data_IF_448794611070
#
_entry.id   IF_448794611070
#
_cell.length_a   1.000
_cell.length_b   1.000
_cell.length_c   1.000
_cell.angle_alpha   90.00
_cell.angle_beta   90.00
_cell.angle_gamma   90.00
#
_symmetry.space_group_name_H-M   'P 1'
#
loop_
_entity.id
_entity.type
_entity.pdbx_description
1 polymer ?
#
# COMPACT_ATOMS: atom_id res chain seq x y z
N UNK A 1 26.49 -20.08 -1.49
CA UNK A 1 25.68 -20.03 -2.50
C UNK A 1 24.02 -21.28 -2.39
N UNK A 2 23.22 -20.22 -1.55
CA UNK A 2 21.68 -21.64 -1.28
C UNK A 2 20.47 -20.40 -2.08
N UNK A 3 20.65 -19.62 -2.87
CA UNK A 3 19.86 -18.21 -3.64
C UNK A 3 18.66 -18.76 -4.38
N UNK A 4 18.78 -19.76 -5.57
CA UNK A 4 18.24 -20.15 -6.72
C UNK A 4 17.08 -21.10 -6.62
N UNK A 5 16.70 -21.28 -4.84
CA UNK A 5 15.31 -22.64 -5.44
C UNK A 5 13.98 -21.77 -4.36
N UNK A 6 14.48 -20.38 -3.71
CA UNK A 6 13.15 -20.12 -2.71
C UNK A 6 12.08 -19.69 -3.70
N UNK A 7 11.00 -20.21 -3.39
CA UNK A 7 9.80 -19.71 -4.21
C UNK A 7 9.44 -18.04 -3.93
N UNK A 8 9.14 -17.50 -4.71
CA UNK A 8 8.49 -15.78 -4.75
C UNK A 8 7.52 -15.99 -2.96
N UNK A 9 8.16 -15.23 -2.23
CA UNK A 9 7.69 -15.30 -0.67
C UNK A 9 5.94 -14.94 -1.18
N UNK A 10 5.36 -15.72 -0.05
CA UNK A 10 3.48 -16.06 -0.18
C UNK A 10 3.48 -14.30 0.51
N UNK A 11 3.04 -13.37 -0.24
CA UNK A 11 2.39 -12.35 0.30
C UNK A 11 0.91 -11.99 0.88
N UNK A 12 0.32 -13.38 0.45
CA UNK A 12 -1.14 -13.76 1.28
C UNK A 12 -1.48 -13.16 2.69
N UNK A 13 -0.32 -13.86 3.62
CA UNK A 13 -0.61 -13.74 4.80
C UNK A 13 -0.27 -11.83 5.41
N UNK A 14 0.52 -11.34 4.57
CA UNK A 14 0.53 -9.36 4.35
C UNK A 14 -0.97 -8.80 4.53
N UNK A 15 -1.41 -9.69 2.86
CA UNK A 15 -2.35 -8.73 2.22
C UNK A 15 -3.47 -9.23 3.97
N UNK A 16 -3.97 -10.00 3.81
CA UNK A 16 -5.02 -11.00 5.35
C UNK A 16 -4.90 -9.88 6.55
N UNK A 17 -3.65 -9.63 7.07
CA UNK A 17 -3.15 -9.13 8.12
C UNK A 17 -3.41 -7.24 7.83
N UNK A 18 -3.05 -7.06 6.64
CA UNK A 18 -4.03 -5.55 6.07
C UNK A 18 -5.40 -5.11 6.31
N UNK A 19 -5.95 -6.48 5.86
CA UNK A 19 -7.73 -6.49 5.73
C UNK A 19 -8.07 -6.84 7.19
N UNK A 20 -7.47 -7.54 8.11
CA UNK A 20 -7.74 -7.56 9.32
C UNK A 20 -7.73 -6.02 10.20
N UNK A 21 -6.53 -5.40 9.61
CA UNK A 21 -6.61 -4.20 10.21
C UNK A 21 -7.51 -3.04 10.09
N UNK A 22 -8.20 -3.07 8.41
CA UNK A 22 -8.83 -2.25 7.99
C UNK A 22 -10.23 -2.96 8.70
N UNK A 23 -10.83 -4.04 8.46
CA UNK A 23 -12.07 -4.10 9.59
C UNK A 23 -12.03 -3.97 10.45
N UNK A 24 -10.84 -3.99 11.51
CA UNK A 24 -11.13 -3.88 12.87
C UNK A 24 -10.91 -1.96 12.94
N UNK A 25 -10.48 -1.19 11.93
CA UNK A 25 -10.59 0.26 12.02
C UNK A 25 -12.13 0.91 12.04
N UNK A 26 -12.90 0.07 10.73
CA UNK A 26 -14.07 0.51 10.36
C UNK A 26 -15.30 0.13 11.65
N UNK A 27 -15.41 -1.41 12.57
CA UNK A 27 -15.57 -1.74 13.91
C UNK A 27 -15.54 -1.11 14.87
N UNK A 28 -14.41 0.00 14.83
CA UNK A 28 -14.31 1.10 16.17
C UNK A 28 -14.88 2.04 16.02
N UNK A 29 -15.49 2.40 14.76
CA UNK A 29 -16.39 3.28 14.87
C UNK A 29 -17.35 3.50 15.49
N UNK A 30 -17.81 4.68 16.28
CA UNK A 30 -19.05 5.01 17.15
C UNK A 30 -19.92 4.75 16.32
N UNK A 31 -21.58 4.59 16.98
CA UNK A 31 -22.76 4.79 16.37
C UNK A 31 -23.26 5.96 16.59
N UNK A 32 -22.25 6.87 15.50
CA UNK A 32 -23.32 8.37 15.59
C UNK A 32 -24.41 8.22 15.12
N UNK A 33 -25.48 8.59 16.18
CA UNK A 33 -26.83 9.04 15.91
C UNK A 33 -26.83 10.77 15.12
N UNK A 34 -26.08 11.27 15.62
CA UNK A 34 -25.96 12.85 15.32
C UNK A 34 -24.63 13.47 14.81
N UNK A 35 -24.90 14.12 14.06
CA UNK A 35 -23.57 14.91 13.29
C UNK A 35 -22.81 13.74 12.17
N UNK A 36 -21.37 13.86 11.95
CA UNK A 36 -20.74 13.34 10.86
C UNK A 36 -20.39 12.38 11.58
N UNK A 37 -19.99 11.31 10.81
CA UNK A 37 -19.40 9.77 10.93
C UNK A 37 -18.12 10.24 11.02
N UNK A 38 -17.79 10.88 10.50
CA UNK A 38 -16.14 11.57 10.57
C UNK A 38 -15.72 12.40 10.84
N UNK A 39 -16.05 12.94 11.84
CA UNK A 39 -15.62 14.16 12.73
C UNK A 39 -14.62 14.43 13.69
N UNK A 40 -14.30 15.04 14.60
CA UNK A 40 -13.00 14.35 15.68
C UNK A 40 -13.73 13.88 16.71
N UNK A 41 -14.33 13.38 16.79
CA UNK A 41 -15.10 12.47 17.99
C UNK A 41 -14.99 11.12 17.64
N UNK A 42 -15.37 10.99 16.22
CA UNK A 42 -15.00 9.73 15.66
C UNK A 42 -13.71 9.49 14.93
N UNK A 43 -13.06 10.20 14.68
CA UNK A 43 -11.71 10.26 15.00
C UNK A 43 -10.64 9.67 15.73
N UNK A 44 -11.12 11.00 17.20
CA UNK A 44 -10.37 9.98 18.32
C UNK A 44 -10.61 9.08 18.93
N UNK A 45 -12.19 7.91 18.90
CA UNK A 45 -12.20 6.57 19.07
C UNK A 45 -11.29 5.70 18.10
N UNK A 46 -11.20 5.63 16.91
CA UNK A 46 -10.53 4.60 15.60
C UNK A 46 -9.10 5.32 15.57
N UNK A 47 -8.78 6.15 16.12
CA UNK A 47 -7.26 6.52 15.83
C UNK A 47 -6.20 5.60 15.76
N UNK A 48 -6.55 4.72 17.14
CA UNK A 48 -5.71 3.62 17.57
C UNK A 48 -5.79 2.60 16.41
N UNK A 49 -6.54 2.24 15.68
CA UNK A 49 -6.88 1.18 15.01
C UNK A 49 -6.63 1.49 13.67
N UNK A 50 -6.26 2.94 13.27
CA UNK A 50 -5.73 3.67 12.55
C UNK A 50 -4.32 3.42 11.98
N UNK A 51 -3.57 3.97 13.47
CA UNK A 51 -2.17 3.83 13.38
C UNK A 51 -1.33 2.62 13.70
N UNK A 52 -2.16 1.38 13.97
CA UNK A 52 -2.20 -0.14 13.66
C UNK A 52 -1.95 -0.11 12.55
N UNK A 53 -3.37 0.14 11.63
CA UNK A 53 -3.36 -0.35 10.27
C UNK A 53 -1.95 0.01 9.66
N UNK A 54 -1.45 1.59 9.74
CA UNK A 54 -0.82 1.95 9.29
C UNK A 54 0.65 1.64 9.57
N UNK A 55 0.74 1.33 10.55
CA UNK A 55 1.94 0.83 11.29
C UNK A 55 2.58 -0.89 10.41
N UNK A 56 1.06 -1.48 10.33
CA UNK A 56 1.23 -2.74 9.59
C UNK A 56 1.90 -2.65 8.27
N UNK A 57 0.98 -1.29 7.51
CA UNK A 57 0.80 -1.25 6.30
C UNK A 57 2.62 -0.94 5.88
N UNK A 58 2.93 0.08 6.53
CA UNK A 58 4.32 0.47 6.27
C UNK A 58 5.83 -0.86 6.69
N UNK A 59 5.44 -1.06 7.81
CA UNK A 59 6.77 -2.15 8.06
C UNK A 59 6.48 -3.66 7.64
N UNK A 60 4.92 -3.88 6.59
CA UNK A 60 5.06 -5.36 6.34
C UNK A 60 5.41 -4.75 4.63
N UNK A 61 5.55 -3.88 3.87
CA UNK A 61 6.26 -3.37 2.99
C UNK A 61 7.09 -3.27 3.22
N UNK A 62 8.63 -2.54 4.42
CA UNK A 62 9.71 -2.59 4.92
C UNK A 62 10.03 -3.76 4.78
N UNK A 63 9.64 -5.08 5.37
CA UNK A 63 10.42 -6.27 5.37
C UNK A 63 10.51 -6.70 3.94
N UNK A 64 9.30 -6.85 3.68
CA UNK A 64 9.44 -7.46 1.78
C UNK A 64 10.50 -6.33 1.14
N UNK A 65 11.09 -5.18 1.72
CA UNK A 65 12.09 -4.70 0.83
C UNK A 65 13.60 -5.07 1.40
N UNK A 66 13.53 -5.41 3.06
CA UNK A 66 14.60 -5.80 3.44
C UNK A 66 14.94 -6.92 3.14
N UNK A 67 14.33 -7.84 2.55
CA UNK A 67 14.13 -8.60 1.88
C UNK A 67 14.95 -9.71 0.68
N UNK A 68 14.67 -8.09 0.21
CA UNK A 68 15.00 -7.87 -1.48
C UNK A 68 14.40 -8.66 -2.23
N UNK A 69 12.88 -9.17 -2.17
CA UNK A 69 12.02 -9.44 -2.67
C UNK A 69 10.99 -8.65 -3.37
N UNK A 70 11.72 -8.06 -4.06
CA UNK A 70 10.88 -7.07 -4.92
C UNK A 70 9.38 -7.70 -6.37
N UNK A 71 9.50 -8.63 -6.79
CA UNK A 71 8.15 -8.53 -7.25
C UNK A 71 7.46 -8.56 -5.96
N UNK A 72 7.18 -9.06 -5.11
CA UNK A 72 6.40 -9.62 -3.93
C UNK A 72 6.51 -7.97 -3.19
N UNK A 73 6.98 -7.36 -3.51
CA UNK A 73 7.08 -5.69 -2.86
C UNK A 73 6.63 -5.02 -3.68
N UNK A 74 6.47 -4.93 -5.53
CA UNK A 74 5.42 -4.49 -6.15
C UNK A 74 3.71 -4.78 -5.81
N UNK A 75 3.92 -6.34 -5.79
CA UNK A 75 2.61 -6.59 -5.64
C UNK A 75 1.90 -6.08 -4.05
N UNK A 76 2.59 -6.43 -3.24
CA UNK A 76 1.87 -5.71 -2.00
C UNK A 76 1.66 -4.51 -1.93
N UNK A 77 2.23 -3.75 -2.54
CA UNK A 77 1.90 -2.13 -2.69
C UNK A 77 1.07 -2.25 -3.26
N UNK A 78 0.93 -2.88 -4.93
CA UNK A 78 -0.26 -2.40 -5.58
C UNK A 78 -1.57 -2.69 -4.54
N UNK A 79 -1.40 -3.91 -3.93
CA UNK A 79 -2.55 -4.88 -2.99
C UNK A 79 -2.84 -3.51 -1.74
N UNK A 80 -1.89 -2.94 -1.32
CA UNK A 80 -1.92 -2.48 0.09
C UNK A 80 -2.85 -0.93 -0.65
N UNK A 81 -2.32 -0.67 -2.05
CA UNK A 81 -2.77 0.99 -2.48
C UNK A 81 -4.43 0.87 -2.45
N UNK A 82 -5.35 -0.12 -2.60
CA UNK A 82 -6.48 -0.20 -3.27
C UNK A 82 -7.11 -0.18 -1.36
N UNK A 83 -6.51 -1.30 -0.65
CA UNK A 83 -6.31 -1.05 0.50
C UNK A 83 -6.72 0.63 1.63
N UNK A 84 -6.10 0.97 0.92
CA UNK A 84 -5.52 2.43 1.59
C UNK A 84 -6.75 3.46 0.98
N UNK A 85 -6.77 3.46 -0.12
CA UNK A 85 -7.91 3.80 -1.37
C UNK A 85 -9.63 3.90 -0.22
N UNK A 86 -9.63 2.62 0.59
CA UNK A 86 -10.90 2.43 1.42
C UNK A 86 -11.06 2.84 2.69
N UNK A 87 -10.01 3.32 3.49
CA UNK A 87 -9.60 3.72 4.45
C UNK A 87 -10.09 5.15 4.57
N UNK A 88 -11.08 5.24 5.81
CA UNK A 88 -11.95 6.26 6.26
C UNK A 88 -11.17 7.66 5.61
N UNK A 89 -12.22 8.46 5.40
CA UNK A 89 -11.24 10.28 4.87
C UNK A 89 -11.96 11.09 5.87
N UNK A 90 -11.58 11.96 6.33
CA UNK A 90 -11.83 12.58 7.41
C UNK A 90 -12.05 13.84 7.09
N UNK A 91 -13.29 14.71 7.84
CA UNK A 91 -13.75 15.97 7.65
C UNK A 91 -12.19 17.09 8.05
N UNK A 92 -11.70 16.77 8.89
CA UNK A 92 -10.30 17.40 9.03
C UNK A 92 -9.06 16.96 8.63
N UNK A 93 -8.27 17.89 7.54
CA UNK A 93 -7.28 17.15 7.02
C UNK A 93 -6.38 16.88 7.49
N UNK A 94 -6.24 17.61 8.85
CA UNK A 94 -5.21 17.01 9.37
C UNK A 94 -4.96 15.36 10.33
N UNK A 95 -6.66 14.62 10.12
CA UNK A 95 -6.59 13.17 10.43
C UNK A 95 -6.41 12.63 9.11
N UNK A 96 -6.04 13.02 8.16
CA UNK A 96 -5.75 11.83 6.71
C UNK A 96 -4.58 11.88 6.68
N UNK A 97 -3.49 12.60 7.54
CA UNK A 97 -1.90 12.45 7.71
C UNK A 97 -0.97 11.19 7.66
N UNK A 98 -2.65 9.46 8.34
CA UNK A 98 -2.22 8.52 8.54
C UNK A 98 -2.12 7.83 6.81
N UNK A 99 -3.16 8.17 6.27
CA UNK A 99 -3.17 7.54 4.61
C UNK A 99 -2.36 8.40 3.44
N UNK A 100 -2.19 9.29 3.60
CA UNK A 100 -0.92 9.99 3.22
C UNK A 100 0.35 9.45 3.32
N UNK A 101 0.61 8.91 4.78
CA UNK A 101 2.06 8.52 5.10
C UNK A 101 2.25 7.09 4.60
N UNK A 102 0.98 6.10 4.46
CA UNK A 102 0.98 5.41 3.89
C UNK A 102 1.38 5.29 2.53
N UNK A 103 0.42 6.31 1.62
CA UNK A 103 0.87 6.03 0.23
C UNK A 103 2.70 6.80 -0.13
N UNK A 104 2.83 8.06 0.68
CA UNK A 104 4.05 8.84 0.29
C UNK A 104 5.04 7.29 0.51
N UNK A 105 5.16 6.66 1.29
CA UNK A 105 5.98 5.44 1.90
C UNK A 105 6.08 4.06 1.06
N UNK A 106 5.10 3.36 0.67
CA UNK A 106 4.99 2.74 0.01
C UNK A 106 5.55 2.55 -1.51
N UNK A 107 5.00 4.26 -1.80
CA UNK A 107 5.26 4.72 -3.17
C UNK A 107 6.84 4.80 -3.25
N UNK A 108 7.43 5.15 -2.24
CA UNK A 108 9.22 5.40 -1.97
C UNK A 108 9.63 3.52 -1.74
N UNK A 109 8.80 2.57 -1.63
CA UNK A 109 9.32 1.48 -2.02
C UNK A 109 9.41 1.11 -2.88
N UNK A 110 8.39 1.38 -3.95
CA UNK A 110 7.61 0.57 -4.91
C UNK A 110 8.69 1.34 -5.95
N UNK A 111 9.18 2.70 -5.80
CA UNK A 111 10.35 3.19 -6.58
C UNK A 111 12.08 1.98 -6.58
N UNK A 112 12.17 1.80 -5.56
CA UNK A 112 13.15 1.29 -4.65
C UNK A 112 12.92 -0.19 -5.54
N UNK A 113 11.71 -0.92 -5.31
CA UNK A 113 11.40 -1.90 -5.78
C UNK A 113 11.57 -2.29 -7.35
N UNK A 114 11.15 -1.64 -8.12
CA UNK A 114 10.87 -0.91 -9.99
C UNK A 114 12.57 -1.01 -10.41
N UNK A 115 13.49 -0.60 -9.68
CA UNK A 115 14.78 0.11 -9.91
C UNK A 115 15.42 -1.44 -10.18
N UNK A 116 15.50 -2.14 -8.65
CA UNK A 116 16.04 -3.19 -8.77
C UNK A 116 15.27 -4.33 -9.41
N UNK A 117 14.45 -4.74 -9.57
CA UNK A 117 13.81 -6.08 -9.91
C UNK A 117 13.91 -6.12 -11.50
N UNK A 118 13.87 -7.76 -11.51
CA UNK A 118 14.07 -8.26 -13.29
C UNK A 118 13.13 -9.31 -13.13
N UNK A 119 11.63 -8.58 -13.76
CA UNK A 119 10.82 -9.44 -14.43
C UNK A 119 10.75 -9.50 -16.08
N UNK A 120 9.83 -10.30 -16.53
CA UNK A 120 9.61 -10.43 -18.05
C UNK A 120 9.10 -8.88 -18.28
N UNK A 121 8.90 -9.04 -19.99
CA UNK A 121 7.74 -7.94 -20.47
C UNK A 121 6.18 -7.80 -20.11
N UNK A 122 5.91 -9.39 -19.90
CA UNK A 122 4.45 -9.38 -19.62
C UNK A 122 4.13 -8.80 -18.32
N UNK A 123 5.17 -9.29 -17.28
CA UNK A 123 4.78 -8.91 -15.66
C UNK A 123 5.17 -7.03 -15.82
N UNK A 124 6.03 -6.62 -16.73
CA UNK A 124 6.18 -5.20 -17.22
C UNK A 124 4.46 -4.86 -17.41
N UNK A 125 4.12 -5.06 -18.23
CA UNK A 125 3.17 -4.34 -18.99
C UNK A 125 1.81 -4.41 -17.93
N UNK A 126 1.84 -5.62 -17.40
CA UNK A 126 0.71 -5.71 -16.25
C UNK A 126 0.41 -4.85 -14.65
N UNK A 127 1.82 -4.22 -14.29
CA UNK A 127 2.68 -3.23 -13.13
C UNK A 127 2.40 -2.30 -13.84
N UNK A 128 2.27 -2.24 -15.08
CA UNK A 128 2.11 -0.50 -15.11
C UNK A 128 0.33 -0.73 -15.67
N UNK A 129 -0.42 -1.37 -16.23
CA UNK A 129 -1.72 -0.67 -15.93
C UNK A 129 -1.90 -0.93 -14.70
N UNK A 130 -1.56 -1.88 -13.47
CA UNK A 130 -2.22 -1.33 -12.32
C UNK A 130 -1.89 -0.23 -11.64
N UNK A 131 -0.94 0.12 -11.98
CA UNK A 131 -0.11 1.46 -11.28
C UNK A 131 -0.63 2.65 -12.06
N UNK A 132 -1.19 2.64 -13.27
CA UNK A 132 -2.07 3.59 -13.77
C UNK A 132 -3.50 3.63 -13.05
N UNK A 133 -4.18 2.53 -13.13
CA UNK A 133 -5.66 2.73 -12.09
C UNK A 133 -5.26 3.31 -11.16
N UNK A 134 -4.16 2.46 -9.91
CA UNK A 134 -3.93 3.01 -8.76
C UNK A 134 -3.83 4.99 -8.65
N UNK A 135 -3.51 5.37 -9.99
CA UNK A 135 -3.02 7.49 -10.06
C UNK A 135 -4.68 7.77 -10.01
N UNK A 136 -5.79 6.47 -9.66
CA UNK A 136 -7.26 7.79 -10.02
C UNK A 136 -7.69 8.04 -9.39
N UNK A 137 -6.72 7.79 -7.53
CA UNK A 137 -7.37 8.28 -6.51
C UNK A 137 -5.66 8.91 -5.56
N UNK A 138 -4.50 8.63 -6.11
CA UNK A 138 -3.45 8.99 -5.49
C UNK A 138 -2.38 9.25 -6.55
N UNK A 139 -1.53 10.47 -6.74
CA UNK A 139 -0.50 10.71 -7.78
C UNK A 139 0.80 10.19 -7.33
N UNK A 140 1.25 9.84 -5.65
CA UNK A 140 2.41 9.48 -5.41
C UNK A 140 2.81 8.15 -6.05
N UNK A 141 2.73 7.08 -7.11
CA UNK A 141 2.95 6.27 -7.69
C UNK A 141 3.68 6.75 -9.24
N UNK A 142 2.75 7.91 -9.40
CA UNK A 142 2.98 8.25 -10.40
C UNK A 142 4.42 8.17 -11.26
N UNK A 143 5.94 8.56 -10.19
CA UNK A 143 6.59 8.49 -10.98
C UNK A 143 7.27 7.25 -11.08
N UNK A 144 6.66 5.80 -10.89
CA UNK A 144 7.25 4.62 -11.17
C UNK A 144 6.97 4.45 -12.44
N UNK A 145 5.79 4.93 -13.00
CA UNK A 145 5.24 4.52 -14.52
C UNK A 145 6.50 4.74 -15.64
N UNK A 146 7.10 6.01 -15.61
CA UNK A 146 8.22 6.62 -16.48
C UNK A 146 9.78 5.41 -16.47
N UNK A 147 9.25 4.72 -14.79
CA UNK A 147 10.63 3.30 -14.38
C UNK A 147 10.12 2.05 -15.47
N UNK A 148 9.05 1.88 -15.01
CA UNK A 148 8.32 0.55 -15.48
C UNK A 148 8.32 0.43 -17.03
N UNK A 149 7.92 1.71 -17.60
CA UNK A 149 7.90 2.07 -19.23
C UNK A 149 9.45 1.64 -19.21
N UNK A 150 10.77 1.99 -18.55
CA UNK A 150 11.99 2.23 -19.69
C UNK A 150 12.27 0.72 -19.08
N UNK A 151 11.80 -0.29 -18.04
CA UNK A 151 11.86 -1.56 -17.87
C UNK A 151 11.56 -2.31 -18.83
N UNK A 152 10.12 -2.18 -19.44
CA UNK A 152 9.56 -2.74 -20.54
C UNK A 152 10.43 -2.53 -21.81
N UNK A 153 10.58 -1.40 -22.05
CA UNK A 153 11.54 -1.69 -23.47
C UNK A 153 13.23 -2.13 -23.28
N UNK A 154 13.84 -2.01 -22.52
CA UNK A 154 15.00 -2.81 -22.08
C UNK A 154 14.82 -4.52 -22.09
N UNK A 155 13.74 -5.50 -21.60
CA UNK A 155 12.74 -6.69 -21.63
C UNK A 155 13.35 -6.77 -23.31
#
# INVERSE_FOLDING_TARGET
EVSSYMPAPDIKPLIENLDYFRRNTFKSFPNSRWGSGRDAFCFRRVKTHLDSFKNACISQGKQLLESDSWEALIEYVLHAWGVIDEMPIWDNPSHNKSNEMCYRTLAGQCKKAVKAARLDREKWEDILDRIKESLETNEDLKPCIDMVEKKIQKC
#
